data_IF_092377741039
#
_entry.id   IF_092377741039
#
_cell.length_a   1.000
_cell.length_b   1.000
_cell.length_c   1.000
_cell.angle_alpha   90.00
_cell.angle_beta   90.00
_cell.angle_gamma   90.00
#
_symmetry.space_group_name_H-M   'P 1'
#
loop_
_entity.id
_entity.type
_entity.pdbx_description
1 polymer ?
#
# COMPACT_ATOMS: atom_id res chain seq x y z
N UNK A 1 -11.31 18.91 24.33
CA UNK A 1 -10.78 18.36 24.62
C UNK A 1 -10.62 17.98 22.79
N UNK A 2 -11.91 16.82 22.21
CA UNK A 2 -11.55 17.13 21.09
C UNK A 2 -11.14 17.63 19.87
N UNK A 3 -11.67 19.23 20.02
CA UNK A 3 -10.81 19.88 18.57
C UNK A 3 -8.94 19.39 18.70
N UNK A 4 -8.37 19.07 19.74
CA UNK A 4 -7.28 19.47 19.63
C UNK A 4 -6.60 17.84 18.73
N UNK A 5 -7.30 16.79 18.51
CA UNK A 5 -7.69 15.27 17.86
C UNK A 5 -8.01 15.87 16.15
N UNK A 6 -8.63 16.24 16.16
CA UNK A 6 -9.26 17.13 14.74
C UNK A 6 -8.39 17.92 14.03
N UNK A 7 -6.65 18.08 14.80
CA UNK A 7 -6.15 19.13 14.08
C UNK A 7 -4.99 18.46 13.04
N UNK A 8 -4.70 18.56 12.29
CA UNK A 8 -3.26 17.96 11.63
C UNK A 8 -2.25 18.02 12.77
N UNK A 9 -1.59 16.54 12.73
CA UNK A 9 0.00 16.96 13.15
C UNK A 9 0.72 16.44 12.34
N UNK A 10 2.06 16.77 12.68
CA UNK A 10 3.58 16.18 12.02
C UNK A 10 3.36 14.66 11.12
N UNK A 11 2.24 14.12 11.54
CA UNK A 11 1.83 12.89 10.06
C UNK A 11 0.78 13.36 9.02
N UNK A 12 -0.26 14.62 9.33
CA UNK A 12 -0.70 14.97 8.23
C UNK A 12 0.46 15.94 7.59
N UNK A 13 1.54 17.03 8.11
CA UNK A 13 1.99 17.08 7.11
C UNK A 13 3.46 16.08 6.43
N UNK A 14 3.38 15.25 6.78
CA UNK A 14 4.06 13.71 6.44
C UNK A 14 2.97 13.72 4.97
N UNK A 15 2.05 13.20 5.39
CA UNK A 15 1.19 12.75 4.05
C UNK A 15 1.13 13.86 3.09
N UNK A 16 0.93 15.36 3.59
CA UNK A 16 0.90 16.18 2.62
C UNK A 16 1.98 16.20 1.77
N UNK A 17 2.75 16.16 2.19
CA UNK A 17 4.39 16.11 1.28
C UNK A 17 4.42 15.05 0.37
N UNK A 18 3.63 14.10 0.12
CA UNK A 18 3.25 12.41 -0.42
C UNK A 18 2.75 13.36 -1.47
N UNK A 19 1.29 13.44 -1.50
CA UNK A 19 0.56 14.15 -2.37
C UNK A 19 1.13 14.72 -4.12
N UNK A 20 0.56 14.63 -4.83
CA UNK A 20 0.93 15.05 -6.41
C UNK A 20 1.42 13.36 -6.95
N UNK A 21 1.41 13.50 -8.34
CA UNK A 21 1.96 12.48 -9.18
C UNK A 21 3.12 11.74 -8.92
N UNK A 22 3.33 10.37 -9.34
CA UNK A 22 4.64 9.59 -9.14
C UNK A 22 4.73 8.46 -10.53
N UNK A 23 5.59 8.84 -10.82
CA UNK A 23 5.45 7.10 -11.96
C UNK A 23 5.96 6.45 -11.14
N UNK A 24 4.99 5.54 -11.10
CA UNK A 24 4.94 3.62 -10.60
C UNK A 24 5.19 2.90 -11.47
N UNK A 25 6.34 2.19 -10.92
CA UNK A 25 6.96 0.67 -11.15
C UNK A 25 6.68 -0.41 -10.27
N UNK A 26 5.42 -1.12 -10.64
CA UNK A 26 5.62 -2.31 -9.91
C UNK A 26 6.07 -3.89 -10.13
N UNK A 27 6.60 -4.29 -8.75
CA UNK A 27 7.43 -5.60 -9.79
C UNK A 27 7.20 -6.43 -8.54
N UNK A 28 6.59 -7.67 -9.34
CA UNK A 28 5.64 -9.14 -8.67
C UNK A 28 5.92 -9.96 -8.63
N UNK A 29 6.50 -10.81 -7.44
CA UNK A 29 6.81 -12.27 -7.29
C UNK A 29 5.75 -13.02 -6.87
N UNK A 30 5.54 -14.29 -7.66
CA UNK A 30 4.27 -14.93 -7.21
C UNK A 30 4.15 -15.64 -6.38
N UNK A 31 5.32 -16.56 -6.00
CA UNK A 31 5.23 -17.05 -4.89
C UNK A 31 6.98 -17.33 -4.35
N UNK A 32 7.55 -17.60 -3.39
CA UNK A 32 8.72 -18.11 -3.28
C UNK A 32 9.77 -18.39 -3.75
N UNK A 33 10.72 -17.58 -4.83
CA UNK A 33 12.11 -18.53 -5.68
C UNK A 33 11.24 -18.12 -6.80
N UNK A 34 10.21 -17.39 -6.83
CA UNK A 34 9.31 -16.89 -8.47
C UNK A 34 10.57 -15.95 -8.86
N UNK A 35 10.17 -16.14 -10.41
CA UNK A 35 11.14 -15.02 -10.99
C UNK A 35 10.29 -13.59 -10.97
N UNK A 36 10.43 -12.70 -10.73
CA UNK A 36 10.05 -11.46 -10.65
C UNK A 36 9.53 -10.90 -12.64
N UNK A 37 7.81 -10.23 -11.84
CA UNK A 37 7.46 -9.53 -13.47
C UNK A 37 7.11 -8.26 -12.83
N UNK A 38 7.66 -7.43 -13.77
CA UNK A 38 7.41 -5.67 -13.34
C UNK A 38 6.48 -5.29 -14.53
N UNK A 39 5.44 -4.22 -14.11
CA UNK A 39 4.69 -3.10 -14.88
C UNK A 39 5.06 -1.90 -14.91
N UNK A 40 5.35 -1.43 -15.86
CA UNK A 40 5.75 0.06 -16.21
C UNK A 40 4.30 0.31 -16.61
N UNK A 41 4.59 2.15 -16.79
CA UNK A 41 3.73 2.84 -17.58
C UNK A 41 2.53 3.24 -16.62
N UNK A 42 2.19 2.89 -15.29
CA UNK A 42 1.62 3.36 -14.62
C UNK A 42 1.97 4.79 -13.49
N UNK A 43 0.66 5.45 -13.12
CA UNK A 43 0.81 6.23 -12.23
C UNK A 43 0.51 6.47 -10.89
N UNK A 44 0.93 6.86 -10.12
CA UNK A 44 0.09 6.70 -8.67
C UNK A 44 -0.60 8.44 -8.45
N UNK A 45 -1.62 8.70 -8.21
CA UNK A 45 -2.22 9.82 -8.10
C UNK A 45 -2.37 10.00 -6.77
N UNK A 46 -2.19 10.65 -6.06
CA UNK A 46 -2.23 11.18 -4.44
C UNK A 46 -2.42 12.55 -4.16
N UNK A 47 -3.42 12.32 -3.88
CA UNK A 47 -4.29 13.27 -2.99
C UNK A 47 -4.78 13.44 -1.65
N UNK A 48 -4.47 14.30 -0.80
CA UNK A 48 -5.54 14.65 0.12
C UNK A 48 -6.71 15.19 0.41
N UNK A 49 -7.44 14.09 1.36
CA UNK A 49 -9.03 14.26 1.52
C UNK A 49 -9.23 14.32 3.01
N UNK A 50 -8.90 16.15 3.53
CA UNK A 50 -8.71 16.20 4.85
C UNK A 50 -7.17 15.60 5.17
N UNK A 51 -7.13 14.90 6.66
CA UNK A 51 -5.96 14.38 7.27
C UNK A 51 -5.46 13.17 6.34
N UNK A 52 -6.69 12.64 5.14
CA UNK A 52 -6.22 11.11 4.53
C UNK A 52 -4.89 11.06 3.38
N UNK A 53 -4.16 10.11 3.07
CA UNK A 53 -3.93 10.61 1.50
C UNK A 53 -4.38 9.73 1.16
N UNK A 54 -4.76 9.81 0.35
CA UNK A 54 -5.84 8.77 -0.84
C UNK A 54 -4.96 8.90 -2.39
N UNK A 55 -5.04 7.52 -2.88
CA UNK A 55 -3.41 7.37 -3.74
C UNK A 55 -4.41 6.39 -4.63
N UNK A 56 -4.61 6.85 -5.85
CA UNK A 56 -4.96 5.74 -7.39
C UNK A 56 -3.70 5.35 -8.31
N UNK A 57 -3.80 4.04 -8.18
CA UNK A 57 -3.08 3.68 -9.62
C UNK A 57 -3.28 3.46 -10.94
N UNK A 58 -3.06 3.93 -11.64
CA UNK A 58 -3.47 3.61 -12.82
C UNK A 58 -2.86 4.25 -14.10
N UNK A 59 -3.04 3.43 -15.16
CA UNK A 59 -2.74 3.65 -16.48
C UNK A 59 -1.95 5.24 -16.88
N UNK A 60 -0.94 5.58 -17.04
CA UNK A 60 -0.51 6.96 -17.42
C UNK A 60 -1.65 7.71 -18.69
N UNK A 61 -1.64 6.90 -19.26
CA UNK A 61 -3.33 7.76 -20.45
C UNK A 61 -4.41 7.60 -19.86
N UNK A 62 -4.77 6.98 -18.39
CA UNK A 62 -6.09 7.00 -17.75
C UNK A 62 -5.94 8.23 -17.05
N UNK A 63 -6.35 9.50 -17.80
CA UNK A 63 -6.60 10.44 -16.93
C UNK A 63 -8.17 11.21 -16.86
N UNK A 64 -8.84 10.52 -17.01
CA UNK A 64 -10.14 10.17 -16.59
C UNK A 64 -10.83 9.04 -15.24
N UNK A 65 -9.57 8.70 -15.29
CA UNK A 65 -9.43 7.79 -14.22
C UNK A 65 -11.09 6.46 -14.01
N UNK A 66 -10.70 5.61 -14.89
CA UNK A 66 -11.90 5.08 -15.36
C UNK A 66 -11.15 3.77 -15.53
N UNK A 67 -10.08 3.35 -15.38
CA UNK A 67 -9.40 2.17 -15.50
C UNK A 67 -8.19 2.07 -14.74
N UNK A 68 -8.46 2.54 -12.85
CA UNK A 68 -8.22 2.55 -11.89
C UNK A 68 -7.87 0.88 -11.57
N UNK A 69 -6.75 0.60 -11.15
CA UNK A 69 -6.32 -0.13 -11.08
C UNK A 69 -6.30 -1.03 -9.40
N UNK A 70 -5.95 0.34 -8.72
CA UNK A 70 -5.81 -0.07 -7.14
C UNK A 70 -6.23 1.71 -6.23
N UNK A 71 -7.24 1.46 -5.54
CA UNK A 71 -6.55 2.78 -4.73
C UNK A 71 -6.72 2.61 -3.16
N UNK A 72 -5.72 3.31 -2.63
CA UNK A 72 -5.51 3.24 -1.10
C UNK A 72 -5.90 4.39 -0.23
N UNK A 73 -6.37 3.92 1.06
CA UNK A 73 -6.41 5.65 1.74
C UNK A 73 -5.32 5.28 3.07
N UNK A 74 -4.37 6.19 3.19
CA UNK A 74 -3.84 6.35 4.39
C UNK A 74 -3.81 7.66 5.24
N UNK A 75 -3.87 7.11 6.55
CA UNK A 75 -3.81 7.87 7.63
C UNK A 75 -3.76 7.87 9.22
N UNK A 76 -2.97 8.69 9.84
CA UNK A 76 -2.80 8.49 11.03
C UNK A 76 -4.21 9.01 12.20
N UNK A 77 -4.18 7.65 13.04
CA UNK A 77 -5.10 7.63 13.53
C UNK A 77 -4.75 8.50 15.03
N UNK A 78 -5.05 9.65 15.49
CA UNK A 78 -4.91 10.47 16.92
C UNK A 78 -4.80 9.61 17.32
N UNK A 79 -6.64 8.89 17.70
CA UNK A 79 -7.11 8.20 18.99
C UNK A 79 -6.35 7.06 19.09
N UNK A 80 -6.24 6.24 18.56
CA UNK A 80 -5.39 5.15 18.51
C UNK A 80 -4.24 5.02 18.30
N UNK A 81 -3.45 6.28 18.29
CA UNK A 81 -2.26 6.21 17.43
C UNK A 81 -0.97 5.67 16.83
N UNK A 82 -1.90 4.94 15.84
CA UNK A 82 -1.47 4.04 15.05
C UNK A 82 -2.02 4.56 13.21
N UNK A 83 -1.44 3.83 12.39
CA UNK A 83 -2.31 4.06 11.08
C UNK A 83 -2.97 3.28 10.71
N UNK A 84 -3.74 3.91 10.09
CA UNK A 84 -5.00 3.09 9.61
C UNK A 84 -4.94 2.88 7.94
N UNK A 85 -5.43 2.23 7.21
CA UNK A 85 -5.13 2.00 5.85
C UNK A 85 -6.16 1.23 5.09
N UNK A 86 -6.65 1.31 4.40
CA UNK A 86 -7.62 -0.13 3.45
C UNK A 86 -7.38 0.79 2.06
N UNK A 87 -7.15 -0.86 1.42
CA UNK A 87 -6.78 -1.05 -0.25
C UNK A 87 -7.81 -1.57 -0.71
N UNK A 88 -8.31 -1.52 -1.75
CA UNK A 88 -8.46 -2.43 -2.67
C UNK A 88 -7.81 -2.21 -4.01
N UNK A 89 -7.91 -3.52 -4.90
CA UNK A 89 -7.31 -3.75 -6.32
C UNK A 89 -8.88 -4.98 -6.98
N UNK A 90 -8.45 -3.68 -8.12
CA UNK A 90 -9.20 -3.91 -9.09
C UNK A 90 -9.13 -5.41 -9.96
N UNK A 91 -7.59 -5.73 -10.06
CA UNK A 91 -6.91 -6.73 -10.57
C UNK A 91 -6.98 -8.19 -9.77
N UNK A 92 -7.13 -8.04 -8.34
CA UNK A 92 -7.22 -8.85 -7.62
C UNK A 92 -8.84 -9.22 -7.21
N UNK A 93 -9.20 -10.26 -6.61
CA UNK A 93 -10.32 -10.56 -6.35
C UNK A 93 -10.76 -10.58 -4.69
N UNK A 94 -10.26 -9.89 -4.64
CA UNK A 94 -9.91 -9.80 -2.56
C UNK A 94 -10.79 -9.11 -2.03
N UNK A 95 -11.52 -8.18 -2.42
CA UNK A 95 -12.25 -6.96 -1.58
C UNK A 95 -11.73 -5.98 -1.15
N UNK A 96 -11.89 -5.48 -0.24
CA UNK A 96 -11.51 -4.40 0.74
C UNK A 96 -10.71 -4.91 1.70
N UNK A 97 -9.32 -4.61 1.60
CA UNK A 97 -7.92 -4.88 2.22
C UNK A 97 -7.90 -4.01 3.52
N UNK A 98 -8.39 -3.73 4.79
CA UNK A 98 -7.81 -2.84 5.87
C UNK A 98 -6.68 -3.36 6.36
N UNK A 99 -5.71 -2.55 6.55
CA UNK A 99 -4.62 -2.84 7.39
C UNK A 99 -4.40 -1.30 8.43
N UNK A 100 -3.49 -1.71 9.69
CA UNK A 100 -2.76 -0.71 10.64
C UNK A 100 -1.76 -1.34 11.04
N UNK A 101 -0.58 -0.19 11.49
CA UNK A 101 0.22 -0.06 11.94
C UNK A 101 -0.03 -0.63 13.19
N UNK A 102 0.99 -1.66 13.71
CA UNK A 102 1.18 -1.97 15.34
C UNK A 102 2.24 -1.40 16.20
N UNK A 103 2.41 -0.13 15.95
CA UNK A 103 3.34 1.08 16.44
C UNK A 103 3.24 2.51 15.83
N UNK A 104 3.63 3.55 16.19
CA UNK A 104 3.48 5.03 15.71
C UNK A 104 4.27 4.96 14.25
N UNK A 105 5.68 4.01 14.23
CA UNK A 105 6.94 4.11 13.46
C UNK A 105 7.45 5.23 13.41
N UNK A 106 8.69 5.67 12.54
CA UNK A 106 9.38 7.21 12.33
C UNK A 106 9.21 8.17 11.50
N UNK A 107 7.64 8.21 10.98
CA UNK A 107 7.44 8.64 9.57
C UNK A 107 8.23 7.95 8.86
N UNK A 108 9.42 8.09 8.56
CA UNK A 108 10.24 7.21 7.00
C UNK A 108 9.90 5.85 7.02
N UNK A 109 9.38 5.23 7.47
CA UNK A 109 8.74 3.70 7.56
C UNK A 109 7.62 3.79 8.45
N UNK A 110 6.40 3.23 7.51
CA UNK A 110 5.45 2.78 8.19
C UNK A 110 5.04 1.67 7.63
N UNK A 111 5.05 0.66 9.08
CA UNK A 111 4.47 -0.44 8.83
C UNK A 111 3.69 -1.29 9.46
N UNK A 112 2.34 -1.48 7.69
CA UNK A 112 1.07 -1.97 8.12
C UNK A 112 1.15 -3.94 8.04
N UNK A 113 0.59 -3.79 9.35
CA UNK A 113 -0.43 -5.35 9.22
C UNK A 113 -1.62 -5.71 8.62
N UNK A 114 -1.78 -6.17 7.83
CA UNK A 114 -3.91 -6.28 7.03
C UNK A 114 -4.08 -7.63 7.50
N UNK A 115 -5.08 -7.05 7.92
CA UNK A 115 -6.10 -7.66 8.46
C UNK A 115 -6.29 -9.64 7.25
N UNK A 116 -6.27 -10.39 8.00
CA UNK A 116 -6.02 -11.71 7.21
C UNK A 116 -7.06 -11.92 5.98
N UNK A 117 -6.10 -12.35 4.57
CA UNK A 117 -7.21 -12.39 3.51
C UNK A 117 -6.69 -14.13 3.29
N UNK A 118 -8.02 -14.10 1.96
CA UNK A 118 -7.71 -15.39 1.48
C UNK A 118 -7.53 -14.48 -0.48
N UNK A 119 -6.42 -15.50 -1.24
CA UNK A 119 -5.63 -14.46 -2.08
C UNK A 119 -6.09 -15.89 -3.22
N UNK A 120 -6.47 -16.00 -4.67
CA UNK A 120 -6.63 -17.12 -5.48
C UNK A 120 -5.41 -17.03 -6.05
N UNK A 121 -4.81 -18.90 -6.13
CA UNK A 121 -3.76 -18.79 -6.97
C UNK A 121 -2.03 -18.80 -6.54
N UNK A 122 -2.05 -18.82 -5.17
CA UNK A 122 -1.01 -18.97 -4.30
C UNK A 122 -1.04 -20.04 -3.98
N UNK A 123 0.33 -21.09 -4.31
CA UNK A 123 0.45 -22.37 -3.55
C UNK A 123 0.57 -23.14 -5.31
N UNK A 124 0.19 -24.52 -4.95
CA UNK A 124 0.99 -25.64 -6.04
C UNK A 124 -0.55 -25.87 -6.91
N UNK A 125 -1.66 -25.22 -6.23
CA UNK A 125 -2.75 -25.52 -7.31
C UNK A 125 -3.65 -24.39 -7.04
N UNK A 126 -4.57 -24.12 -7.73
CA UNK A 126 -5.70 -23.13 -7.84
C UNK A 126 -6.55 -22.77 -6.52
N UNK A 127 -6.29 -23.11 -5.79
CA UNK A 127 -6.59 -22.79 -4.30
C UNK A 127 -6.61 -21.64 -3.52
N UNK A 128 -7.88 -21.55 -2.97
CA UNK A 128 -7.83 -19.93 -1.87
C UNK A 128 -6.75 -20.50 -0.85
N UNK A 129 -5.50 -19.55 -0.86
CA UNK A 129 -4.58 -19.53 0.06
C UNK A 129 -4.89 -18.73 1.31
N UNK A 130 -5.12 -18.66 2.45
CA UNK A 130 -4.76 -17.85 3.24
C UNK A 130 -3.62 -17.11 3.97
N UNK A 131 -3.58 -15.98 4.06
CA UNK A 131 -2.18 -15.36 3.60
C UNK A 131 -2.22 -14.52 4.63
N UNK A 132 -1.31 -14.11 5.19
CA UNK A 132 -0.65 -12.84 6.33
C UNK A 132 -0.15 -11.85 5.56
N UNK A 133 0.11 -10.66 5.41
CA UNK A 133 -0.20 -9.54 4.73
C UNK A 133 0.82 -8.39 5.55
N UNK A 134 2.13 -8.29 5.42
CA UNK A 134 2.17 -7.01 5.85
C UNK A 134 3.23 -5.96 4.92
N UNK A 135 2.73 -4.75 4.89
CA UNK A 135 3.51 -3.22 4.19
C UNK A 135 4.26 -2.94 4.48
N UNK A 136 5.74 -2.63 4.28
CA UNK A 136 6.55 -1.25 4.53
C UNK A 136 5.96 -0.31 3.50
N UNK A 137 5.85 0.73 3.82
CA UNK A 137 5.77 1.90 3.52
C UNK A 137 7.12 3.03 3.64
N UNK A 138 8.07 3.11 3.13
CA UNK A 138 9.32 3.84 3.42
C UNK A 138 9.35 4.61 1.80
N UNK A 139 9.83 5.92 2.77
CA UNK A 139 10.30 7.22 2.30
C UNK A 139 11.62 7.42 1.74
N UNK A 140 12.08 7.31 0.44
CA UNK A 140 13.51 7.35 0.23
C UNK A 140 13.81 8.57 -0.22
N UNK A 141 13.58 9.96 0.47
CA UNK A 141 13.75 11.19 0.04
C UNK A 141 12.69 11.87 -0.45
N UNK A 142 12.72 13.28 -0.98
CA UNK A 142 11.30 14.16 -1.05
C UNK A 142 10.64 13.53 -2.26
N UNK A 143 11.33 12.81 -3.37
CA UNK A 143 11.01 12.86 -4.80
C UNK A 143 10.98 10.81 -4.94
N UNK A 144 11.01 10.12 -3.84
CA UNK A 144 11.30 8.58 -4.20
C UNK A 144 10.67 8.18 -3.04
N UNK A 145 9.56 7.03 -3.48
CA UNK A 145 8.88 6.34 -2.80
C UNK A 145 9.24 5.01 -2.28
N UNK A 146 9.10 4.01 -1.82
CA UNK A 146 8.78 2.38 -1.83
C UNK A 146 7.86 2.02 -1.38
N UNK A 147 6.94 1.20 -1.87
CA UNK A 147 5.69 0.28 -0.97
C UNK A 147 6.40 -1.35 -1.23
N UNK A 148 7.06 -2.21 0.16
CA UNK A 148 7.05 -3.98 -0.11
C UNK A 148 6.07 -4.35 0.90
N UNK A 149 5.47 -5.13 -0.36
CA UNK A 149 4.09 -6.04 0.56
C UNK A 149 4.64 -7.50 0.53
N UNK A 150 4.52 -7.84 2.01
CA UNK A 150 5.09 -9.56 2.21
C UNK A 150 4.20 -10.47 2.63
N UNK A 151 4.17 -10.98 2.15
CA UNK A 151 3.06 -12.73 2.11
C UNK A 151 3.63 -13.65 3.23
N UNK A 152 3.18 -13.96 3.62
CA UNK A 152 3.34 -15.26 4.21
C UNK A 152 2.17 -16.32 4.41
N UNK A 153 2.79 -17.39 4.39
CA UNK A 153 1.67 -18.53 4.17
C UNK A 153 1.51 -19.16 5.44
N UNK A 154 -0.16 -19.12 5.50
CA UNK A 154 -0.84 -20.02 6.97
C UNK A 154 -1.06 -20.81 6.67
N UNK A 155 0.10 -21.92 6.23
CA UNK A 155 -0.04 -23.24 5.88
C UNK A 155 0.87 -24.28 7.03
N UNK A 156 1.20 -22.97 8.38
CA UNK A 156 2.14 -23.49 8.71
C UNK A 156 3.30 -23.84 8.94
N UNK A 157 4.07 -23.34 7.88
CA UNK A 157 5.18 -22.95 7.56
C UNK A 157 6.00 -21.76 7.91
N UNK A 158 4.96 -20.69 7.89
CA UNK A 158 5.15 -19.36 8.04
C UNK A 158 6.24 -19.07 6.85
N UNK A 159 6.52 -19.55 5.63
CA UNK A 159 7.49 -18.89 4.62
C UNK A 159 6.78 -18.09 4.01
N UNK A 160 7.41 -16.95 4.03
CA UNK A 160 7.22 -15.38 4.11
C UNK A 160 8.02 -14.86 2.70
N UNK A 161 7.55 -14.43 1.63
CA UNK A 161 8.72 -13.48 0.90
C UNK A 161 7.74 -12.20 0.31
N UNK A 162 8.85 -11.55 -0.33
CA UNK A 162 8.36 -10.19 -1.30
C UNK A 162 7.77 -10.10 -2.34
N UNK A 163 6.39 -10.40 -2.23
CA UNK A 163 4.88 -10.70 -3.23
C UNK A 163 4.56 -8.85 -4.21
N UNK A 164 4.99 -8.11 -3.63
CA UNK A 164 5.18 -6.73 -4.49
C UNK A 164 5.98 -5.93 -3.74
N UNK A 165 6.74 -5.04 -5.04
CA UNK A 165 7.27 -3.63 -4.40
C UNK A 165 6.65 -2.93 -5.89
N UNK A 166 6.19 -1.67 -5.05
CA UNK A 166 5.82 -0.37 -5.66
C UNK A 166 6.71 0.74 -5.66
N UNK A 167 7.62 1.05 -6.41
CA UNK A 167 8.75 2.06 -6.68
C UNK A 167 7.96 3.47 -7.19
N UNK A 168 8.01 4.13 -6.81
CA UNK A 168 8.03 5.60 -6.57
C UNK A 168 8.81 6.75 -7.28
N UNK A 169 8.41 7.36 -8.66
CA UNK A 169 9.57 8.74 -8.82
C UNK A 169 8.40 10.05 -8.86
N UNK A 170 8.26 10.57 -8.41
CA UNK A 170 7.92 11.80 -8.60
C UNK A 170 8.06 12.70 -9.37
N UNK A 171 6.49 12.86 -9.87
CA UNK A 171 6.69 13.80 -11.50
C UNK A 171 7.21 15.37 -11.48
N UNK A 172 7.62 15.81 -11.89
CA UNK A 172 7.31 17.30 -11.50
C UNK A 172 6.00 18.03 -11.87
#
# INVERSE_FOLDING_TARGET
MSDRLNKPGSEADFLERRAGLWDLRETVWAAPGAHPTTSTGLVAERVMIGSLLQEFIRPLADMARVSVKRTDLLCYNRLDGRWDYVSFDTRDPVGLMPAWSLSRGDLNQIELSFAPLAVAGVGKDSTVSFLRLRQLTISDGPDRDRKDQYFTLADGTATEWLAHRYQYVRRP
#
